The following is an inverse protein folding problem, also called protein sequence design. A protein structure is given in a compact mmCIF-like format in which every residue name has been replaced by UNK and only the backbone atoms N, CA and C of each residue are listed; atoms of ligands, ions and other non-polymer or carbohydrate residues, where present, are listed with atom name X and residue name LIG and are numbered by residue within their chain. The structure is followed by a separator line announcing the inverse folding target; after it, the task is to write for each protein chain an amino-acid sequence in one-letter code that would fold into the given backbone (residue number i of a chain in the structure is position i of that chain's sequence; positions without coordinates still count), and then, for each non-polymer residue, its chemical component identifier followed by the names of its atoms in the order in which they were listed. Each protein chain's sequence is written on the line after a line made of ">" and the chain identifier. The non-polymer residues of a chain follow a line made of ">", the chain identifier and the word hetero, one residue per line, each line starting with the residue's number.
data_IF_417237440063
#
_entry.id   IF_417237440063
#
_cell.length_a   1.000
_cell.length_b   1.000
_cell.length_c   1.000
_cell.angle_alpha   90.00
_cell.angle_beta   90.00
_cell.angle_gamma   90.00
#
_symmetry.space_group_name_H-M   'P 1'
#
loop_
_entity.id
_entity.type
_entity.pdbx_description
1 polymer ?
#
# COMPACT_ATOMS: atom_id res chain seq x y z
N UNK A 1 -17.96 -9.27 4.28
CA UNK A 1 -17.03 -9.89 3.41
C UNK A 1 -16.43 -8.64 2.25
N UNK A 2 -17.70 -7.82 1.95
CA UNK A 2 -17.34 -6.74 0.99
C UNK A 2 -16.88 -5.56 1.41
N UNK A 3 -16.41 -5.46 2.98
CA UNK A 3 -15.77 -4.48 3.58
C UNK A 3 -13.76 -4.13 3.62
N UNK A 4 -13.97 -6.11 3.83
CA UNK A 4 -11.88 -6.10 3.71
C UNK A 4 -12.01 -6.63 2.10
N UNK A 5 -13.03 -6.67 1.35
CA UNK A 5 -12.38 -6.85 -0.07
C UNK A 5 -12.20 -5.48 -0.72
N UNK A 6 -12.95 -4.12 -0.11
CA UNK A 6 -12.89 -2.97 -0.50
C UNK A 6 -11.41 -2.01 0.13
N UNK A 7 -10.85 -2.75 1.71
CA UNK A 7 -10.02 -2.83 1.91
C UNK A 7 -8.66 -3.48 1.06
N UNK A 8 -8.64 -4.40 0.84
CA UNK A 8 -7.84 -5.06 -0.30
C UNK A 8 -7.45 -4.37 -1.29
N UNK A 9 -8.77 -3.91 -2.05
CA UNK A 9 -8.30 -3.03 -3.41
C UNK A 9 -8.20 -2.00 -3.01
N UNK A 10 -8.30 -0.98 -2.19
CA UNK A 10 -7.87 0.59 -1.67
C UNK A 10 -6.45 0.38 -1.53
N UNK A 11 -5.97 -0.89 -0.75
CA UNK A 11 -4.70 -0.89 -0.70
C UNK A 11 -3.64 -1.42 -1.58
N UNK A 12 -4.01 -2.32 -2.44
CA UNK A 12 -3.75 -2.75 -3.15
C UNK A 12 -3.52 -1.19 -4.78
N UNK A 13 -4.48 -0.59 -5.00
CA UNK A 13 -4.50 0.33 -5.45
C UNK A 13 -3.32 1.53 -5.34
N UNK A 14 -3.11 1.67 -4.31
CA UNK A 14 -2.51 2.65 -3.44
C UNK A 14 -0.87 2.20 -3.52
N UNK A 15 -0.21 1.12 -2.83
CA UNK A 15 0.56 0.07 -3.56
C UNK A 15 1.27 0.33 -4.76
N UNK A 16 0.07 -0.04 -6.05
CA UNK A 16 0.35 -0.56 -6.63
C UNK A 16 0.72 1.05 -7.36
N UNK A 17 0.38 2.28 -7.42
CA UNK A 17 0.16 3.57 -7.94
C UNK A 17 1.80 3.82 -7.25
N UNK A 18 1.94 3.38 -6.38
CA UNK A 18 3.56 3.87 -5.67
C UNK A 18 4.38 3.65 -6.37
N UNK A 19 4.54 2.03 -6.58
CA UNK A 19 5.63 1.24 -7.38
C UNK A 19 5.59 1.86 -8.71
N UNK A 20 4.47 1.81 -9.70
CA UNK A 20 4.33 2.56 -10.84
C UNK A 20 5.65 3.93 -11.00
N UNK A 21 5.14 4.57 -10.18
CA UNK A 21 6.00 5.90 -10.10
C UNK A 21 7.50 5.46 -9.91
N UNK A 22 8.35 4.89 -8.93
CA UNK A 22 9.31 4.56 -8.57
C UNK A 22 10.10 4.03 -9.40
N UNK A 23 9.78 2.86 -9.37
CA UNK A 23 10.02 1.76 -10.78
C UNK A 23 10.97 2.33 -12.20
N UNK A 24 10.06 3.57 -12.18
CA UNK A 24 10.34 4.26 -13.88
C UNK A 24 11.17 5.84 -13.15
N UNK A 25 11.79 6.00 -11.57
CA UNK A 25 12.31 7.29 -11.27
C UNK A 25 11.49 8.31 -11.67
N UNK A 26 9.79 8.17 -11.76
CA UNK A 26 9.35 9.57 -11.95
C UNK A 26 9.16 9.47 -13.96
N UNK A 27 9.76 9.29 -14.76
CA UNK A 27 9.79 9.07 -16.24
C UNK A 27 8.21 8.13 -16.29
N UNK A 28 7.38 8.60 -16.16
CA UNK A 28 6.51 8.20 -16.80
C UNK A 28 6.11 7.09 -18.07
N UNK A 29 6.81 7.82 -19.25
CA UNK A 29 7.25 7.22 -20.73
C UNK A 29 7.79 6.17 -20.50
N UNK A 30 8.39 6.04 -19.81
CA UNK A 30 9.08 4.45 -19.61
C UNK A 30 8.45 3.51 -19.01
N UNK A 31 6.79 3.98 -18.56
CA UNK A 31 5.85 2.84 -17.97
C UNK A 31 5.79 1.53 -19.21
N UNK A 32 5.41 0.12 -18.85
CA UNK A 32 5.62 -0.98 -19.09
C UNK A 32 4.36 -1.96 -18.92
N UNK A 33 4.16 -2.83 -19.25
CA UNK A 33 3.69 -4.14 -18.92
C UNK A 33 4.23 -5.21 -18.05
N UNK A 34 5.34 -4.86 -18.28
CA UNK A 34 5.98 -5.55 -16.70
C UNK A 34 6.15 -4.82 -15.85
N UNK A 35 6.40 -3.37 -15.59
CA UNK A 35 6.07 -2.44 -14.70
C UNK A 35 4.58 -2.53 -14.20
N UNK A 36 3.28 -2.74 -14.91
CA UNK A 36 2.48 -2.97 -14.39
C UNK A 36 2.28 -4.28 -13.54
N UNK A 37 3.06 -5.66 -14.16
CA UNK A 37 2.43 -6.67 -13.57
C UNK A 37 2.95 -7.08 -11.86
N UNK A 38 4.76 -6.17 -12.45
CA UNK A 38 5.04 -6.30 -11.21
C UNK A 38 4.35 -5.48 -9.90
N UNK A 39 4.06 -4.10 -9.83
CA UNK A 39 3.36 -3.28 -9.15
C UNK A 39 1.89 -4.27 -8.73
N UNK A 40 1.06 -5.00 -9.76
CA UNK A 40 -0.40 -5.69 -9.31
C UNK A 40 0.03 -6.85 -8.79
N UNK A 41 1.86 -7.22 -8.21
CA UNK A 41 2.25 -8.40 -7.57
C UNK A 41 2.52 -7.80 -6.05
N UNK A 42 3.06 -6.67 -6.22
CA UNK A 42 3.79 -5.59 -4.87
C UNK A 42 2.28 -5.15 -4.41
N UNK A 43 1.18 -4.50 -4.97
CA UNK A 43 0.16 -4.73 -4.40
C UNK A 43 -0.90 -5.73 -3.64
N UNK A 44 -1.11 -6.11 -4.55
CA UNK A 44 -1.83 -7.36 -4.03
C UNK A 44 -1.10 -8.21 -2.48
N UNK A 45 0.19 -8.51 -2.47
CA UNK A 45 0.74 -8.57 -1.30
C UNK A 45 0.65 -7.80 -0.02
N UNK A 46 0.35 -6.39 -0.57
CA UNK A 46 0.19 -5.67 0.35
C UNK A 46 -0.99 -5.34 0.94
N UNK A 47 -1.81 -5.25 -0.18
CA UNK A 47 -3.56 -5.36 0.39
C UNK A 47 -3.77 -6.26 1.30
N UNK A 48 -3.18 -8.27 1.12
CA UNK A 48 -3.21 -8.72 1.71
C UNK A 48 -2.64 -8.87 2.85
N UNK A 49 -1.42 -8.29 3.39
CA UNK A 49 -0.77 -8.65 4.66
C UNK A 49 -1.74 -6.59 5.14
N UNK A 50 -2.12 -5.73 4.82
CA UNK A 50 -3.01 -4.70 5.46
C UNK A 50 -4.51 -5.50 5.98
N UNK A 51 -4.65 -6.14 5.09
CA UNK A 51 -6.30 -7.18 5.82
C UNK A 51 -5.97 -8.14 6.58
N UNK A 52 -5.11 -8.57 6.44
CA UNK A 52 -4.34 -9.55 7.80
C UNK A 52 -4.05 -8.63 9.24
N UNK A 53 -3.00 -7.59 9.06
CA UNK A 53 -2.90 -6.81 10.19
C UNK A 53 -4.18 -5.89 10.87
N UNK A 54 -5.08 -5.87 9.84
CA UNK A 54 -6.41 -4.85 10.16
C UNK A 54 -7.04 -5.90 11.27
N UNK A 55 -6.69 -7.24 11.09
CA UNK A 55 -7.38 -8.13 12.06
C UNK A 55 -6.96 -8.17 13.66
N UNK A 56 -5.79 -6.97 13.69
CA UNK A 56 -4.84 -7.18 15.19
C UNK A 56 -5.85 -5.98 15.65
N UNK A 57 -6.70 -6.16 16.96
CA UNK A 57 -6.86 -5.19 17.59
C UNK A 57 -6.10 -3.55 18.23
N UNK A 58 -5.41 -3.25 17.73
CA UNK A 58 -4.36 -2.09 17.80
C UNK A 58 -5.56 -0.76 17.76
N UNK A 59 -5.90 -0.17 18.61
CA UNK A 59 -6.25 0.74 18.61
C UNK A 59 -5.31 2.20 18.81
N UNK A 60 -5.21 2.22 17.19
CA UNK A 60 -4.44 3.45 16.91
C UNK A 60 -4.69 4.44 15.59
N UNK A 61 -4.64 5.34 15.70
CA UNK A 61 -5.17 6.67 14.28
C UNK A 61 -4.03 6.12 13.09
N UNK A 62 -2.91 6.04 13.29
CA UNK A 62 -1.69 5.62 11.97
C UNK A 62 -1.84 4.63 11.74
N UNK A 63 -2.58 3.58 12.32
CA UNK A 63 -2.57 1.98 11.79
C UNK A 63 -2.36 1.89 10.66
N UNK A 64 -3.66 2.19 9.38
CA UNK A 64 -4.10 2.21 8.36
C UNK A 64 -2.16 2.26 7.21
N UNK A 65 -2.01 3.29 7.99
CA UNK A 65 -0.96 3.82 7.09
C UNK A 65 0.76 3.25 7.64
N UNK A 66 0.65 3.16 8.62
CA UNK A 66 1.80 2.06 9.16
C UNK A 66 1.47 0.53 8.63
N UNK A 67 0.54 -0.06 9.03
CA UNK A 67 0.68 -1.01 7.65
C UNK A 67 0.70 -1.22 6.35
N UNK A 68 0.42 0.22 5.80
CA UNK A 68 0.70 0.09 4.43
C UNK A 68 1.63 0.62 4.15
N UNK A 69 2.71 1.27 5.26
CA UNK A 69 4.15 1.20 4.94
C UNK A 69 4.90 -0.35 4.95
N UNK A 70 5.15 -1.05 6.03
CA UNK A 70 5.39 -2.06 6.48
C UNK A 70 5.16 -3.21 5.65
N UNK A 71 3.50 -3.35 4.94
CA UNK A 71 3.30 -4.38 4.39
C UNK A 71 3.95 -4.14 2.24
N UNK A 72 3.84 -2.81 2.11
CA UNK A 72 4.31 -2.32 0.66
C UNK A 72 6.04 -2.66 0.75
N UNK A 73 6.49 -2.15 1.77
CA UNK A 73 8.18 -2.09 1.74
C UNK A 73 8.80 -3.78 1.80
N UNK A 74 8.12 -4.58 2.40
CA UNK A 74 8.34 -5.74 2.42
C UNK A 74 7.73 -6.68 1.31
N UNK A 75 6.48 -6.27 0.53
CA UNK A 75 6.23 -6.78 -0.65
C UNK A 75 7.25 -6.19 -2.01
N UNK A 76 7.55 -5.03 -2.05
CA UNK A 76 8.60 -4.30 -3.18
C UNK A 76 9.99 -5.12 -3.03
N UNK A 77 10.39 -5.52 -1.78
CA UNK A 77 11.53 -6.16 -1.84
C UNK A 77 11.97 -7.63 -1.96
N UNK A 78 10.46 -8.14 -1.74
CA UNK A 78 10.39 -9.20 -2.66
C UNK A 78 9.62 -9.79 -4.15
N UNK A 79 9.54 -8.63 -4.71
CA UNK A 79 8.67 -8.39 -5.58
C UNK A 79 9.56 -8.21 -6.96
N UNK A 80 10.62 -7.35 -6.48
CA UNK A 80 12.42 -6.90 -7.75
C UNK A 80 13.13 -6.26 -6.94
N UNK A 81 14.44 -6.82 -7.68
CA UNK A 81 15.72 -5.90 -7.63
C UNK A 81 15.45 -4.52 -7.79
N UNK A 82 16.18 -3.77 -7.03
CA UNK A 82 16.24 -2.05 -6.52
C UNK A 82 16.86 -1.84 -7.75
N UNK A 83 16.13 -0.96 -8.21
CA UNK A 83 17.19 0.63 -9.13
C UNK A 83 18.19 1.41 -8.48
N UNK A 84 17.37 2.20 -7.58
CA UNK A 84 18.20 3.16 -6.86
C UNK A 84 19.19 2.01 -6.12
N UNK A 85 20.51 3.00 -6.27
CA UNK A 85 21.66 2.25 -5.66
C UNK A 85 21.80 1.41 -4.25
N UNK A 86 21.24 1.64 -3.54
CA UNK A 86 21.24 0.37 -2.33
C UNK A 86 19.59 -0.34 -2.17
N UNK A 87 19.66 -1.69 -1.99
CA UNK A 87 18.74 -2.45 -2.28
C UNK A 87 17.40 -2.16 -1.37
N UNK A 88 17.42 -1.22 -0.23
CA UNK A 88 16.13 -1.36 0.56
C UNK A 88 15.49 0.24 0.00
N UNK A 89 16.64 0.88 -0.21
CA UNK A 89 15.84 2.65 -0.90
C UNK A 89 14.85 3.15 -1.75
N UNK A 90 14.65 1.88 -3.25
CA UNK A 90 13.64 1.91 -3.82
C UNK A 90 12.11 1.37 -2.81
N UNK A 91 12.13 0.49 -2.52
CA UNK A 91 11.13 -0.24 -1.58
C UNK A 91 10.96 0.88 -0.35
N UNK A 92 11.80 1.35 0.07
CA UNK A 92 11.14 2.69 1.12
C UNK A 92 10.87 3.65 0.90
N UNK A 93 11.08 4.60 -0.12
CA UNK A 93 10.22 5.42 -1.54
C UNK A 93 9.06 4.96 -1.27
N UNK A 94 9.01 4.16 -2.01
CA UNK A 94 7.68 2.85 -2.55
C UNK A 94 6.60 2.90 -1.71
N UNK A 95 7.36 2.74 -0.31
CA UNK A 95 6.51 2.17 1.04
C UNK A 95 6.30 3.47 1.64
N UNK A 96 6.71 4.42 1.84
CA UNK A 96 6.76 6.30 2.01
C UNK A 96 5.79 6.49 1.39
N UNK A 97 5.97 6.66 0.12
CA UNK A 97 4.69 7.14 -0.61
C UNK A 97 3.51 6.64 -0.60
N UNK A 98 3.46 4.96 -0.48
CA UNK A 98 2.08 4.61 -0.56
C UNK A 98 1.50 4.57 0.74
N UNK A 99 2.30 4.76 2.07
CA UNK A 99 1.77 5.09 3.47
C UNK A 99 1.78 6.69 3.13
N UNK A 100 1.80 7.54 2.87
CA UNK A 100 1.33 9.03 2.52
C UNK A 100 -0.20 8.85 2.11
N UNK A 101 -0.11 8.27 0.51
CA UNK A 101 -1.40 7.91 -0.13
C UNK A 101 -2.57 8.03 0.85
N UNK A 102 -1.97 6.79 1.83
CA UNK A 102 -2.90 5.42 2.69
C UNK A 102 -3.70 6.65 3.47
N UNK A 103 -2.28 7.35 4.31
CA UNK A 103 -3.17 9.13 4.96
C UNK A 103 -3.66 9.74 4.68
N UNK A 104 -3.25 10.54 3.51
CA UNK A 104 -4.27 11.73 2.87
C UNK A 104 -5.57 11.02 2.55
N UNK A 105 -5.36 9.83 2.37
CA UNK A 105 -6.86 9.47 1.83
C UNK A 105 -7.52 9.05 3.07
N UNK A 106 -7.14 8.76 4.30
CA UNK A 106 -7.70 8.71 5.24
C UNK A 106 -8.64 9.85 6.40
N UNK A 107 -7.59 11.17 5.24
CA UNK A 107 -7.91 12.27 5.63
C UNK A 107 -9.61 12.50 5.05
N UNK A 108 -9.95 12.20 3.90
CA UNK A 108 -11.34 12.62 2.86
C UNK A 108 -12.13 11.58 3.90
N UNK A 109 -13.50 12.11 3.14
CA UNK A 109 -14.91 11.84 3.56
C UNK A 109 -14.97 9.93 2.87
N UNK A 110 -14.44 9.43 1.82
CA UNK A 110 -14.16 7.98 2.12
C UNK A 110 -13.40 7.44 2.48
N UNK A 111 -12.38 7.90 3.62
CA UNK A 111 -11.19 7.13 4.21
C UNK A 111 -11.87 7.03 5.70
N UNK A 112 -12.29 8.35 5.94
CA UNK A 112 -13.22 8.29 7.57
C UNK A 112 -14.23 7.11 7.32
N UNK A 113 -15.42 7.28 6.20
CA UNK A 113 -16.09 5.84 6.16
C UNK A 113 -15.54 4.37 6.63
N UNK A 114 -14.16 4.54 5.91
CA UNK A 114 -13.61 2.98 5.86
C UNK A 114 -13.17 3.07 6.92
N UNK A 115 -12.45 3.95 8.17
CA UNK A 115 -11.99 3.81 9.19
C UNK A 115 -13.04 3.51 9.83
N UNK A 116 -14.11 4.04 10.26
CA UNK A 116 -15.19 4.09 10.87
C UNK A 116 -15.71 2.37 10.77
N UNK A 117 -15.93 1.97 9.66
CA UNK A 117 -16.48 0.66 9.39
C UNK A 117 -15.52 -0.48 9.93
N UNK A 118 -14.19 -0.36 10.04
CA UNK A 118 -13.12 -0.65 10.83
C UNK A 118 -12.95 -0.84 12.18
N UNK A 119 -13.23 0.34 12.90
CA UNK A 119 -13.42 0.43 14.12
C UNK A 119 -15.05 0.00 14.83
N UNK A 120 -15.67 0.03 14.04
CA UNK A 120 -17.33 -0.40 14.71
C UNK A 120 -17.44 -2.15 14.67
N UNK A 121 -16.51 -2.63 14.16
CA UNK A 121 -16.22 -3.78 14.59
C UNK A 121 -16.34 -4.64 15.72
N UNK A 122 -15.45 -3.55 16.66
CA UNK A 122 -15.75 -3.90 18.50
C UNK A 122 -16.87 -3.29 19.32
N UNK A 123 -18.07 -3.07 18.49
CA UNK A 123 -18.96 -2.61 19.55
C UNK A 123 -20.10 -3.99 19.60
#
# INVERSE_FOLDING_TARGET
>A
MNRKINLFFHKLSLAWLSCMIFMVQGNLTALTSTHALIATRTGAITGFLVVLMSLIPIKFHFKLPIFMFIGCFVADILSHPTHFGEYWSEAFCTALLAAIFSYVITLSPAGKKLQEYLDDQKN
#
